data_IF_890330445979
#
_entry.id   IF_890330445979
#
_cell.length_a   1.000
_cell.length_b   1.000
_cell.length_c   1.000
_cell.angle_alpha   90.00
_cell.angle_beta   90.00
_cell.angle_gamma   90.00
#
_symmetry.space_group_name_H-M   'P 1'
#
loop_
_entity.id
_entity.type
_entity.pdbx_description
1 polymer ?
#
# COMPACT_ATOMS: atom_id res chain seq x y z
N UNK A 1 3.18 -22.79 -66.80
CA UNK A 1 3.02 -21.87 -66.22
C UNK A 1 2.70 -22.26 -64.61
N UNK A 2 1.89 -23.38 -64.81
CA UNK A 2 1.50 -23.42 -62.89
C UNK A 2 2.72 -23.75 -62.06
N UNK A 3 3.88 -24.37 -62.17
CA UNK A 3 4.83 -24.15 -61.55
C UNK A 3 5.67 -22.90 -61.21
N UNK A 4 5.88 -21.68 -62.00
CA UNK A 4 6.61 -20.69 -61.46
C UNK A 4 5.37 -20.05 -60.35
N UNK A 5 4.06 -20.07 -60.86
CA UNK A 5 3.31 -19.36 -59.99
C UNK A 5 3.26 -19.74 -58.75
N UNK A 6 3.49 -21.33 -58.45
CA UNK A 6 3.50 -21.60 -57.01
C UNK A 6 4.89 -21.35 -56.09
N UNK A 7 6.01 -21.74 -57.17
CA UNK A 7 7.17 -21.31 -56.43
C UNK A 7 7.12 -19.76 -55.78
N UNK A 8 6.37 -18.85 -56.24
CA UNK A 8 6.34 -17.05 -56.40
C UNK A 8 5.08 -16.92 -55.17
N UNK A 9 4.93 -17.77 -55.41
CA UNK A 9 3.51 -17.70 -53.95
C UNK A 9 4.02 -18.38 -52.69
N UNK A 10 5.12 -19.37 -52.68
CA UNK A 10 6.00 -20.14 -51.40
C UNK A 10 6.54 -19.16 -50.95
N UNK A 11 7.68 -18.16 -51.81
CA UNK A 11 8.24 -17.39 -51.64
C UNK A 11 7.77 -15.68 -51.29
N UNK A 12 6.63 -15.45 -51.28
CA UNK A 12 5.70 -14.09 -50.42
C UNK A 12 4.88 -14.84 -49.25
N UNK A 13 4.75 -15.99 -48.78
CA UNK A 13 4.26 -16.75 -47.87
C UNK A 13 5.41 -16.75 -46.69
N UNK A 14 6.46 -17.14 -47.33
CA UNK A 14 8.18 -17.15 -46.15
C UNK A 14 8.54 -15.72 -45.83
N UNK A 15 8.44 -15.01 -47.04
CA UNK A 15 8.72 -13.45 -46.30
C UNK A 15 7.77 -12.70 -45.73
N UNK A 16 6.21 -13.38 -45.67
CA UNK A 16 5.36 -12.97 -44.86
C UNK A 16 5.96 -13.55 -43.34
N UNK A 17 6.09 -14.75 -43.54
CA UNK A 17 6.39 -15.54 -42.01
C UNK A 17 7.45 -14.50 -41.60
N UNK A 18 8.39 -13.94 -42.22
CA UNK A 18 9.82 -13.95 -41.69
C UNK A 18 9.57 -12.47 -41.20
N UNK A 19 8.93 -11.22 -42.09
CA UNK A 19 8.25 -9.96 -41.65
C UNK A 19 7.54 -9.97 -40.26
N UNK A 20 6.62 -11.02 -39.78
CA UNK A 20 6.03 -11.61 -38.83
C UNK A 20 7.02 -11.84 -37.44
N UNK A 21 7.48 -13.15 -37.69
CA UNK A 21 8.59 -13.45 -36.80
C UNK A 21 9.58 -12.11 -36.20
N UNK A 22 10.13 -11.14 -37.43
CA UNK A 22 11.12 -10.13 -37.28
C UNK A 22 10.13 -9.07 -36.24
N UNK A 23 9.01 -8.84 -36.87
CA UNK A 23 8.13 -7.45 -35.85
C UNK A 23 7.78 -8.27 -34.55
N UNK A 24 7.21 -9.82 -34.42
CA UNK A 24 7.34 -10.34 -33.03
C UNK A 24 8.42 -10.12 -32.33
N UNK A 25 10.01 -10.54 -33.08
CA UNK A 25 10.88 -9.97 -31.63
C UNK A 25 11.09 -8.47 -31.25
N UNK A 26 10.88 -7.52 -32.70
CA UNK A 26 11.03 -6.16 -32.66
C UNK A 26 10.04 -5.58 -31.52
N UNK A 27 9.23 -6.13 -31.73
CA UNK A 27 7.94 -5.42 -30.88
C UNK A 27 8.02 -5.93 -29.01
N UNK A 28 8.81 -7.14 -29.47
CA UNK A 28 9.44 -8.29 -27.37
C UNK A 28 10.48 -7.51 -27.49
N UNK A 29 11.13 -6.37 -27.60
CA UNK A 29 12.34 -5.69 -26.80
C UNK A 29 11.31 -4.86 -25.66
N UNK A 30 11.56 -5.12 -24.75
CA UNK A 30 11.40 -4.92 -23.49
C UNK A 30 11.40 -3.51 -22.96
N UNK A 31 11.40 -2.57 -23.49
CA UNK A 31 11.46 -1.24 -22.84
C UNK A 31 12.36 -1.21 -21.42
N UNK A 32 13.88 -0.96 -21.88
CA UNK A 32 14.49 -0.64 -20.48
C UNK A 32 14.01 0.23 -20.00
N UNK A 33 13.45 0.08 -18.96
CA UNK A 33 12.98 0.45 -17.95
C UNK A 33 14.49 1.73 -16.86
N UNK A 34 13.42 2.48 -16.93
CA UNK A 34 14.93 3.72 -16.48
C UNK A 34 14.74 3.68 -15.16
N UNK A 35 15.54 2.86 -14.27
CA UNK A 35 15.63 3.54 -12.87
C UNK A 35 16.95 3.88 -12.81
N UNK A 36 16.97 5.64 -11.51
CA UNK A 36 18.12 6.20 -11.26
C UNK A 36 18.84 5.70 -9.83
N UNK A 37 19.52 4.75 -10.21
CA UNK A 37 19.84 3.97 -9.05
C UNK A 37 21.01 4.75 -7.68
N UNK A 38 21.23 5.54 -8.35
CA UNK A 38 22.44 6.32 -7.31
C UNK A 38 21.65 7.51 -6.52
N UNK A 39 20.28 7.57 -6.45
CA UNK A 39 19.27 8.27 -5.92
C UNK A 39 18.73 7.01 -5.10
N UNK A 40 19.13 5.67 -4.89
CA UNK A 40 18.18 5.00 -4.22
C UNK A 40 19.34 4.71 -2.82
N UNK A 41 19.24 4.76 -1.78
CA UNK A 41 20.54 4.74 -0.49
C UNK A 41 19.67 3.00 0.16
N UNK A 42 20.99 2.65 0.24
CA UNK A 42 21.65 1.40 1.01
C UNK A 42 20.73 1.41 2.41
N UNK A 43 20.03 1.07 3.48
CA UNK A 43 19.62 0.84 4.12
C UNK A 43 20.35 -0.46 5.47
N UNK A 44 20.52 0.30 6.72
CA UNK A 44 20.06 -0.98 7.74
C UNK A 44 19.17 -1.14 8.20
N UNK A 45 18.52 -2.29 8.01
CA UNK A 45 17.31 -2.88 8.14
C UNK A 45 16.13 -2.46 9.13
N UNK A 46 16.41 -1.77 9.86
CA UNK A 46 15.99 -1.53 11.30
C UNK A 46 13.87 -1.23 11.22
N UNK A 47 13.31 -0.92 9.89
CA UNK A 47 12.20 -0.54 9.75
C UNK A 47 11.28 -1.19 9.33
N UNK A 48 11.32 -2.42 8.67
CA UNK A 48 10.56 -2.49 7.50
C UNK A 48 9.34 -2.85 7.91
N UNK A 49 8.89 -3.37 8.49
CA UNK A 49 7.61 -3.93 9.43
C UNK A 49 6.75 -3.10 8.86
N UNK A 50 6.64 -1.81 9.35
CA UNK A 50 5.70 -0.96 8.00
C UNK A 50 5.23 -1.40 7.39
N UNK A 51 6.32 -1.61 5.81
CA UNK A 51 6.22 -1.73 4.46
C UNK A 51 5.98 -2.77 4.25
N UNK A 52 5.61 -3.90 5.09
CA UNK A 52 4.45 -4.84 5.02
C UNK A 52 2.75 -4.64 4.07
N UNK A 53 2.69 -3.28 4.93
CA UNK A 53 1.14 -2.97 4.71
C UNK A 53 1.00 -1.82 3.74
N UNK A 54 -0.37 -2.47 2.98
CA UNK A 54 -1.24 -1.41 1.93
C UNK A 54 -0.90 -0.04 2.46
N UNK A 55 0.12 0.94 1.79
CA UNK A 55 0.32 2.20 2.64
C UNK A 55 -1.01 3.30 2.41
N UNK A 56 -1.69 2.64 1.40
CA UNK A 56 -2.72 3.99 0.88
C UNK A 56 -4.21 3.10 1.50
N UNK A 57 -4.02 2.03 2.07
CA UNK A 57 -5.47 1.24 2.57
C UNK A 57 -5.62 2.29 3.42
N UNK A 58 -7.34 1.94 4.28
CA UNK A 58 -7.62 2.10 5.62
C UNK A 58 -7.42 0.81 6.58
N UNK A 59 -6.72 1.59 7.41
CA UNK A 59 -6.31 0.32 8.10
C UNK A 59 -6.39 1.04 9.95
N UNK A 60 -7.88 -0.16 10.03
CA UNK A 60 -8.40 -0.01 11.56
C UNK A 60 -7.41 -1.27 12.41
N UNK A 61 -6.23 -1.71 11.79
CA UNK A 61 -4.97 -2.53 12.69
C UNK A 61 -3.75 -2.06 12.39
N UNK A 62 -2.82 -2.42 13.98
CA UNK A 62 -1.44 -2.53 13.56
C UNK A 62 -0.93 -3.44 14.05
N UNK A 63 0.52 -3.62 13.58
CA UNK A 63 1.31 -4.98 14.43
C UNK A 63 1.95 -4.32 15.56
N UNK A 64 1.80 -5.04 16.62
CA UNK A 64 2.99 -4.68 17.50
C UNK A 64 3.43 -5.91 17.96
N UNK A 65 4.31 -6.22 19.19
CA UNK A 65 5.39 -7.11 19.28
C UNK A 65 4.71 -8.57 19.50
N UNK A 66 3.72 -8.82 19.76
CA UNK A 66 2.93 -9.62 20.72
C UNK A 66 1.38 -9.85 20.53
N UNK A 67 1.73 -8.67 19.34
CA UNK A 67 -0.29 -8.78 19.09
C UNK A 67 -0.90 -8.24 17.84
N UNK A 68 -1.90 -7.33 18.07
CA UNK A 68 -1.85 -6.36 17.54
C UNK A 68 -3.15 -5.17 17.58
N UNK A 69 -2.86 -4.05 17.61
CA UNK A 69 -4.19 -3.39 18.06
C UNK A 69 -5.13 -3.25 16.91
N UNK A 70 -6.53 -2.95 17.75
CA UNK A 70 -6.92 -3.08 16.31
C UNK A 70 -8.49 -1.85 16.81
N UNK A 71 -9.37 -1.07 15.93
CA UNK A 71 -10.23 -0.42 16.17
C UNK A 71 -11.72 -1.56 15.87
N UNK A 72 -12.53 -1.41 16.76
CA UNK A 72 -13.37 -2.17 16.47
C UNK A 72 -14.80 -1.28 15.56
N UNK A 73 -15.72 -1.81 15.32
CA UNK A 73 -16.83 -0.99 14.43
C UNK A 73 -17.35 0.03 15.42
N UNK A 74 -17.62 -0.02 16.71
CA UNK A 74 -17.64 0.55 18.07
C UNK A 74 -16.99 1.94 18.26
N UNK A 75 -15.68 2.24 17.41
CA UNK A 75 -14.69 2.66 17.42
C UNK A 75 -13.92 3.04 19.23
N UNK A 76 -13.98 1.46 19.23
CA UNK A 76 -12.91 1.32 20.53
C UNK A 76 -11.97 0.17 19.62
N UNK A 77 -10.93 0.96 20.70
CA UNK A 77 -9.02 0.28 20.15
C UNK A 77 -9.25 -0.99 21.42
N UNK A 78 -8.72 -1.69 20.69
CA UNK A 78 -8.43 -3.16 21.98
C UNK A 78 -6.89 -3.55 21.17
N UNK A 79 -6.51 -4.37 22.13
CA UNK A 79 -5.38 -5.00 21.87
C UNK A 79 -5.61 -6.73 21.84
N UNK A 80 -5.78 -7.32 20.82
CA UNK A 80 -5.24 -8.64 20.70
C UNK A 80 -4.43 -8.95 21.16
N UNK A 81 -3.88 -10.45 21.85
CA UNK A 81 -2.80 -10.88 21.86
C UNK A 81 -2.16 -12.33 21.81
N UNK A 82 -1.89 -12.29 20.79
CA UNK A 82 -1.75 -14.22 19.59
C UNK A 82 -1.22 -14.79 20.30
N UNK A 83 -0.72 -14.78 22.21
CA UNK A 83 -0.35 -16.01 22.41
C UNK A 83 -1.17 -16.33 23.58
N UNK A 84 -2.03 -15.51 23.92
CA UNK A 84 -3.37 -16.31 25.29
C UNK A 84 -4.90 -16.22 24.41
N UNK A 85 -5.05 -15.04 23.17
CA UNK A 85 -5.87 -15.50 22.17
C UNK A 85 -7.08 -14.26 22.96
N UNK A 86 -6.44 -12.97 23.92
CA UNK A 86 -7.67 -12.33 24.44
C UNK A 86 -7.17 -11.34 23.95
N UNK A 87 -8.22 -10.26 24.02
CA UNK A 87 -8.41 -9.11 23.60
C UNK A 87 -9.43 -8.23 24.44
N UNK A 88 -8.51 -6.91 25.19
CA UNK A 88 -8.62 -5.92 25.88
C UNK A 88 -8.64 -5.17 25.82
N UNK A 89 -9.80 -4.09 26.56
CA UNK A 89 -9.47 -2.32 25.67
C UNK A 89 -8.02 -1.41 26.17
N UNK A 90 -7.33 -0.96 25.06
CA UNK A 90 -7.02 0.12 25.46
C UNK A 90 -6.98 1.22 26.46
N UNK A 91 -6.96 0.52 27.23
CA UNK A 91 -7.61 2.01 28.46
C UNK A 91 -6.99 1.51 30.09
N UNK A 92 -5.84 2.31 30.57
CA UNK A 92 -5.21 1.90 31.57
C UNK A 92 -6.48 2.85 32.85
N UNK A 93 -7.23 3.52 32.60
CA UNK A 93 -8.00 3.77 33.49
C UNK A 93 -8.50 2.94 34.40
N UNK A 94 -8.63 3.21 36.28
CA UNK A 94 -9.65 2.37 37.02
C UNK A 94 -11.15 2.52 37.09
N UNK A 95 -11.23 1.22 37.17
CA UNK A 95 -12.82 1.67 37.09
C UNK A 95 -13.92 1.97 35.72
N UNK A 96 -13.06 1.85 34.83
CA UNK A 96 -13.38 2.69 33.65
C UNK A 96 -14.25 1.06 32.92
N UNK A 97 -15.69 1.44 32.58
CA UNK A 97 -16.20 0.21 32.36
C UNK A 97 -16.28 0.13 30.55
N UNK A 98 -15.80 0.81 30.05
CA UNK A 98 -14.98 1.00 28.53
C UNK A 98 -16.51 1.17 27.50
N UNK A 99 -17.52 1.99 28.06
CA UNK A 99 -18.83 1.60 27.62
C UNK A 99 -18.88 3.55 27.07
N UNK A 100 -18.44 4.35 26.99
CA UNK A 100 -18.50 6.19 26.78
C UNK A 100 -17.19 6.98 26.24
N UNK A 101 -17.57 7.99 26.05
CA UNK A 101 -16.19 8.38 25.34
C UNK A 101 -15.28 9.26 26.23
N UNK A 102 -15.74 8.95 27.82
CA UNK A 102 -14.47 9.38 28.37
C UNK A 102 -13.48 8.11 28.77
N UNK A 103 -13.48 7.28 28.14
CA UNK A 103 -12.97 6.18 27.93
C UNK A 103 -12.08 6.30 26.83
N UNK A 104 -10.52 5.97 27.73
CA UNK A 104 -9.25 6.14 27.11
C UNK A 104 -9.11 5.57 25.12
N UNK A 105 -9.81 4.23 24.95
CA UNK A 105 -10.11 3.36 23.96
C UNK A 105 -10.76 3.73 23.19
N UNK A 106 -11.70 4.90 23.37
CA UNK A 106 -13.05 5.19 22.81
C UNK A 106 -12.22 6.35 21.59
N UNK A 107 -12.66 5.78 20.57
CA UNK A 107 -12.02 7.02 19.41
C UNK A 107 -12.84 7.40 18.90
N UNK A 108 -14.07 7.43 19.02
CA UNK A 108 -14.75 8.52 18.39
C UNK A 108 -14.90 9.73 17.93
N UNK A 109 -13.86 10.87 17.83
CA UNK A 109 -13.58 11.56 16.92
C UNK A 109 -12.36 11.08 16.18
N UNK A 110 -12.10 9.97 15.64
CA UNK A 110 -11.28 9.71 14.86
C UNK A 110 -12.21 9.52 13.65
N UNK A 111 -11.88 10.29 12.61
CA UNK A 111 -12.86 10.12 11.22
C UNK A 111 -11.92 9.07 9.93
N UNK A 112 -10.79 9.13 10.31
CA UNK A 112 -9.74 8.38 9.99
C UNK A 112 -9.45 7.02 10.72
N UNK A 113 -9.93 6.15 10.51
CA UNK A 113 -9.87 4.85 11.39
C UNK A 113 -8.14 4.13 10.90
N UNK A 114 -7.06 4.82 10.62
CA UNK A 114 -6.35 4.58 10.34
C UNK A 114 -4.84 4.65 11.55
N UNK A 115 -5.07 3.61 12.19
CA UNK A 115 -3.84 3.05 13.78
C UNK A 115 -2.24 2.72 12.73
N UNK A 116 -1.66 2.89 13.60
CA UNK A 116 -0.01 2.99 13.25
C UNK A 116 0.66 2.78 15.05
N UNK A 117 1.13 1.40 15.02
CA UNK A 117 2.22 1.34 15.88
C UNK A 117 3.33 1.33 15.52
N UNK A 118 4.37 2.20 16.05
CA UNK A 118 5.44 2.58 15.59
C UNK A 118 6.20 3.08 17.17
N UNK A 119 7.69 2.37 17.57
CA UNK A 119 8.38 3.48 18.28
C UNK A 119 7.52 2.75 19.85
N UNK A 120 6.90 1.89 20.39
CA UNK A 120 5.99 1.64 21.50
C UNK A 120 5.07 2.63 21.34
N UNK A 121 4.58 3.35 20.56
CA UNK A 121 3.03 4.19 20.76
C UNK A 121 2.29 3.56 19.44
N UNK A 122 0.96 4.07 20.26
CA UNK A 122 0.20 3.86 18.86
C UNK A 122 -0.53 5.39 18.25
N UNK A 123 -0.39 5.58 17.13
CA UNK A 123 -0.53 7.09 16.53
C UNK A 123 -1.85 6.75 15.63
N UNK A 124 -2.77 8.30 15.96
CA UNK A 124 -4.21 7.96 15.30
C UNK A 124 -4.10 9.41 14.75
N UNK A 125 -5.38 9.42 13.74
CA UNK A 125 -5.14 11.15 13.32
C UNK A 125 -6.95 11.64 13.89
N UNK A 126 -7.20 11.83 14.83
CA UNK A 126 -8.82 12.76 15.33
C UNK A 126 -8.66 13.84 14.80
N UNK A 127 -10.01 14.06 14.64
CA UNK A 127 -10.09 15.39 13.83
C UNK A 127 -10.58 16.87 14.85
N UNK A 128 -9.99 17.73 15.23
CA UNK A 128 -10.37 18.80 15.89
C UNK A 128 -10.27 20.23 15.44
N UNK A 129 -11.61 20.54 15.48
CA UNK A 129 -11.92 22.16 15.15
C UNK A 129 -11.84 22.00 13.36
N UNK A 130 -11.78 20.89 12.72
CA UNK A 130 -11.80 21.01 11.25
C UNK A 130 -10.72 20.55 10.65
N UNK A 131 -9.55 20.56 11.76
CA UNK A 131 -7.94 20.16 11.30
C UNK A 131 -7.62 18.67 11.99
N UNK A 132 -7.16 17.61 10.73
CA UNK A 132 -6.68 16.48 11.09
C UNK A 132 -5.63 16.60 11.92
N UNK A 133 -4.94 15.73 13.48
CA UNK A 133 -4.13 15.82 14.14
C UNK A 133 -3.39 15.05 14.04
N UNK A 134 -2.04 15.00 14.53
CA UNK A 134 -1.48 13.62 14.63
C UNK A 134 -1.39 13.68 16.29
N UNK A 135 -2.08 12.30 16.82
CA UNK A 135 -1.69 11.93 18.08
C UNK A 135 -1.31 10.55 18.42
N UNK A 136 -0.52 10.72 19.29
CA UNK A 136 0.05 9.65 20.16
C UNK A 136 -0.23 9.14 21.53
N UNK A 137 -0.76 7.98 21.90
CA UNK A 137 -1.05 7.51 22.53
C UNK A 137 0.00 6.59 22.81
N UNK A 138 0.47 5.58 24.52
CA UNK A 138 1.06 4.79 24.72
C UNK A 138 0.34 3.70 24.64
N UNK A 139 0.70 1.92 24.42
CA UNK A 139 0.33 0.73 24.25
C UNK A 139 -0.33 0.20 25.42
N UNK A 140 -0.78 1.38 26.89
CA UNK A 140 -1.48 0.77 27.66
C UNK A 140 -3.39 1.87 27.62
N UNK A 141 -2.95 2.79 26.52
CA UNK A 141 -3.80 3.53 26.97
C UNK A 141 -3.84 4.68 28.47
N UNK A 142 -3.00 4.55 28.87
CA UNK A 142 -2.51 5.70 30.03
C UNK A 142 -2.88 7.46 29.51
N UNK A 143 -2.14 7.30 28.90
CA UNK A 143 -1.45 8.70 28.26
C UNK A 143 -1.58 8.98 26.96
N UNK A 144 -2.25 10.32 26.64
CA UNK A 144 -2.36 10.48 24.91
C UNK A 144 -1.71 12.03 24.86
N UNK A 145 -1.48 11.99 23.82
CA UNK A 145 -0.53 13.05 23.52
C UNK A 145 -0.99 13.93 22.14
N UNK A 146 -1.54 14.79 21.87
CA UNK A 146 -1.43 15.55 20.30
C UNK A 146 -0.68 16.44 20.28
N UNK A 147 0.44 15.95 18.92
CA UNK A 147 2.04 15.73 18.61
C UNK A 147 1.76 17.24 17.85
N UNK A 148 0.88 17.63 16.80
CA UNK A 148 0.39 18.65 16.18
C UNK A 148 -0.48 18.86 14.59
N UNK A 149 -0.97 19.79 14.22
CA UNK A 149 -1.82 19.94 13.16
C UNK A 149 -1.49 19.28 11.95
N UNK A 150 -1.96 18.68 10.84
CA UNK A 150 -1.73 18.03 9.92
C UNK A 150 -2.33 18.84 8.80
N UNK A 151 -3.44 18.55 8.46
CA UNK A 151 -4.20 18.87 7.55
C UNK A 151 -5.28 19.53 7.78
N UNK A 152 -5.94 20.23 6.55
CA UNK A 152 -7.68 20.73 7.23
C UNK A 152 -8.78 18.77 6.63
N UNK A 153 -9.34 19.30 7.27
CA UNK A 153 -10.32 17.77 6.93
C UNK A 153 -11.91 18.25 7.61
N UNK A 154 -12.62 17.91 6.75
CA UNK A 154 -13.81 17.55 7.16
C UNK A 154 -14.51 15.93 7.46
N UNK A 155 -13.34 14.94 7.44
CA UNK A 155 -13.72 13.76 7.83
C UNK A 155 -13.79 13.19 6.07
N UNK A 156 -13.36 13.51 4.88
CA UNK A 156 -13.65 12.81 3.84
C UNK A 156 -12.61 12.58 3.57
N UNK A 157 -11.12 12.96 4.02
CA UNK A 157 -9.62 12.96 3.40
C UNK A 157 -9.47 11.84 3.66
N UNK A 158 -8.45 11.55 2.66
CA UNK A 158 -7.68 9.97 2.60
C UNK A 158 -6.13 10.81 3.38
N UNK A 159 -6.22 10.42 4.70
CA UNK A 159 -4.82 11.32 5.13
C UNK A 159 -4.26 9.88 6.05
N UNK A 160 -2.88 9.75 5.52
CA UNK A 160 -1.95 8.69 5.80
C UNK A 160 -0.70 8.93 6.69
N UNK A 161 0.05 8.27 7.14
CA UNK A 161 0.98 8.33 8.14
C UNK A 161 2.05 6.75 7.51
N UNK A 162 3.48 7.45 6.88
CA UNK A 162 4.71 6.90 7.04
C UNK A 162 5.67 7.16 8.37
N UNK A 163 6.27 6.26 8.55
CA UNK A 163 7.25 6.83 10.15
C UNK A 163 8.64 6.11 9.55
N UNK A 164 10.11 7.37 9.97
CA UNK A 164 11.35 6.98 9.31
C UNK A 164 11.72 7.45 10.40
N UNK A 165 12.51 7.02 11.50
CA UNK A 165 13.52 7.73 12.50
C UNK A 165 12.41 8.15 13.39
N UNK A 166 12.75 9.82 13.75
CA UNK A 166 12.19 10.10 15.33
C UNK A 166 10.66 11.12 14.18
N UNK A 167 10.70 10.59 12.96
CA UNK A 167 9.47 11.31 12.74
C UNK A 167 8.06 10.48 12.30
N UNK A 168 7.57 11.00 12.39
CA UNK A 168 6.08 10.83 10.80
C UNK A 168 5.67 11.98 9.72
N UNK A 169 5.45 11.03 8.96
CA UNK A 169 5.01 11.83 7.70
C UNK A 169 3.82 11.85 7.13
N UNK A 170 2.91 13.00 6.83
CA UNK A 170 1.57 12.58 6.92
C UNK A 170 1.61 13.39 5.46
N UNK A 171 0.47 12.39 4.80
CA UNK A 171 -0.30 12.73 3.24
C UNK A 171 -1.67 12.42 3.11
N UNK A 172 -2.01 12.81 1.83
CA UNK A 172 -3.08 13.05 1.52
C UNK A 172 -3.21 12.31 0.02
N UNK A 173 -3.69 10.73 0.34
CA UNK A 173 -3.40 9.80 -1.19
C UNK A 173 -4.37 10.07 -2.03
N UNK A 174 -5.70 10.60 -1.75
CA UNK A 174 -6.61 10.52 -2.43
C UNK A 174 -7.80 11.44 -2.79
N UNK A 175 -8.06 12.33 -2.23
CA UNK A 175 -8.82 13.19 -1.34
C UNK A 175 -9.28 14.15 -3.03
N UNK A 176 -8.35 14.51 -4.01
CA UNK A 176 -8.48 15.51 -4.99
C UNK A 176 -8.42 14.99 -6.07
N UNK A 177 -8.13 13.47 -6.16
CA UNK A 177 -8.20 12.73 -7.34
C UNK A 177 -9.15 13.05 -7.88
N UNK A 178 -9.25 13.08 -9.59
CA UNK A 178 -10.47 13.18 -10.34
C UNK A 178 -11.61 14.97 -9.84
N UNK A 179 -10.68 15.65 -9.64
CA UNK A 179 -11.31 17.02 -9.42
C UNK A 179 -10.84 17.63 -10.40
N UNK A 180 -11.70 18.41 -10.85
CA UNK A 180 -10.87 19.43 -12.52
C UNK A 180 -10.40 21.07 -11.50
N UNK A 181 -10.40 20.96 -10.09
CA UNK A 181 -9.33 22.19 -9.91
C UNK A 181 -8.17 21.73 -8.93
N UNK A 182 -7.27 22.97 -9.51
CA UNK A 182 -6.12 22.85 -9.28
C UNK A 182 -6.14 22.85 -7.63
N UNK A 183 -5.00 21.92 -6.83
CA UNK A 183 -4.39 21.89 -5.72
C UNK A 183 -3.23 21.45 -5.44
N UNK A 184 -2.84 21.73 -4.37
CA UNK A 184 -1.25 21.37 -4.15
C UNK A 184 -1.12 20.53 -3.23
N UNK A 185 -0.54 19.26 -3.19
CA UNK A 185 -0.45 17.94 -2.40
C UNK A 185 0.63 17.91 -1.84
N UNK A 186 0.99 17.21 -0.89
CA UNK A 186 2.04 17.78 0.43
C UNK A 186 2.88 16.35 0.74
N UNK A 187 3.79 16.52 1.57
CA UNK A 187 4.23 15.91 2.46
C UNK A 187 4.79 16.79 3.74
N UNK A 188 4.31 16.20 4.70
CA UNK A 188 4.20 16.89 6.26
C UNK A 188 5.06 16.46 6.97
N UNK A 189 6.34 16.71 7.45
CA UNK A 189 7.15 15.68 8.26
C UNK A 189 6.97 16.46 9.63
N UNK A 190 6.61 15.66 10.62
CA UNK A 190 6.39 15.89 12.00
C UNK A 190 7.35 15.21 13.20
N UNK A 191 8.35 16.09 13.82
CA UNK A 191 8.61 15.41 14.62
C UNK A 191 7.92 14.51 16.01
N UNK A 192 8.33 13.68 16.16
CA UNK A 192 8.19 12.55 17.06
C UNK A 192 8.18 12.71 19.01
N UNK A 193 9.14 13.71 19.09
CA UNK A 193 9.82 14.57 20.04
C UNK A 193 8.70 15.61 20.49
N UNK A 194 8.89 16.28 19.68
CA UNK A 194 8.42 17.77 20.10
C UNK A 194 7.14 18.37 19.32
N UNK A 195 6.80 17.66 18.26
CA UNK A 195 6.02 18.00 17.68
C UNK A 195 6.34 19.11 16.50
N UNK A 196 6.96 19.29 16.41
CA UNK A 196 7.38 20.44 14.93
C UNK A 196 7.29 19.72 13.73
N UNK A 197 6.85 20.42 12.44
CA UNK A 197 6.17 20.30 11.72
C UNK A 197 6.98 21.50 10.61
N UNK A 198 7.57 20.14 9.16
CA UNK A 198 7.60 21.29 8.19
C UNK A 198 7.14 20.67 7.27
N UNK A 199 7.25 21.27 5.99
CA UNK A 199 6.59 20.68 4.88
C UNK A 199 8.29 20.18 4.10
N UNK A 200 8.24 19.17 3.65
CA UNK A 200 9.03 18.93 2.71
C UNK A 200 8.97 18.08 1.22
N UNK A 201 7.84 18.27 0.43
CA UNK A 201 7.53 17.85 -0.17
C UNK A 201 5.95 18.79 -0.46
N UNK A 202 5.95 19.37 -1.87
CA UNK A 202 5.15 20.13 -2.59
C UNK A 202 4.60 19.56 -3.78
N UNK A 203 3.44 19.69 -4.78
CA UNK A 203 3.43 19.47 -5.82
C UNK A 203 2.02 19.76 -6.11
N UNK A 204 1.43 20.69 -7.09
CA UNK A 204 0.75 21.57 -7.90
C UNK A 204 -0.11 21.19 -8.66
N UNK A 205 -1.11 21.11 -9.19
CA UNK A 205 -1.81 20.29 -10.34
C UNK A 205 -3.36 19.90 -9.83
N UNK A 206 -3.57 19.70 -11.28
CA UNK A 206 -5.38 19.00 -11.21
C UNK A 206 -4.97 17.46 -11.31
N UNK A 207 -6.08 17.14 -10.33
CA UNK A 207 -6.42 15.72 -10.08
C UNK A 207 -4.55 14.35 -10.03
N UNK A 208 -4.15 15.39 -9.08
CA UNK A 208 -3.02 14.88 -8.37
C UNK A 208 -2.93 14.24 -7.08
N UNK A 209 -2.30 13.20 -6.65
CA UNK A 209 -2.44 12.76 -5.48
C UNK A 209 -0.52 11.83 -4.93
N UNK A 210 -0.47 12.05 -3.93
CA UNK A 210 0.83 11.75 -3.10
C UNK A 210 0.52 9.97 -2.79
N UNK A 211 1.37 8.86 -3.40
CA UNK A 211 0.83 7.61 -2.91
C UNK A 211 1.78 6.51 -2.70
N UNK A 212 1.89 5.73 -1.77
CA UNK A 212 2.75 4.65 -1.14
C UNK A 212 4.02 5.07 -0.29
N UNK A 213 3.98 5.91 0.38
CA UNK A 213 4.70 6.54 0.97
C UNK A 213 5.33 5.41 2.22
N UNK A 214 6.45 5.50 1.69
CA UNK A 214 7.57 4.36 2.66
C UNK A 214 8.28 4.80 3.09
N UNK A 215 8.94 4.35 4.53
CA UNK A 215 10.20 4.69 4.90
C UNK A 215 11.64 3.66 4.21
N UNK A 216 12.66 3.78 4.20
CA UNK A 216 13.41 2.70 3.65
C UNK A 216 14.95 3.55 3.55
N UNK A 217 15.82 2.78 4.78
CA UNK A 217 17.13 3.70 5.25
C UNK A 217 16.80 5.16 5.85
N UNK A 218 17.79 5.98 5.00
CA UNK A 218 17.55 7.25 5.40
C UNK A 218 16.81 7.91 4.68
N UNK A 219 16.04 7.00 3.38
CA UNK A 219 14.86 7.90 2.34
C UNK A 219 13.61 7.27 2.68
N UNK A 220 12.31 8.74 2.23
CA UNK A 220 11.22 8.90 2.32
C UNK A 220 10.80 8.01 0.76
N UNK A 221 10.54 7.10 0.56
CA UNK A 221 10.03 6.80 -0.99
C UNK A 221 8.40 7.23 -1.46
N UNK A 222 7.90 7.29 -2.37
CA UNK A 222 6.85 7.79 -2.64
C UNK A 222 6.39 8.00 -4.21
N UNK A 223 5.43 7.70 -4.61
CA UNK A 223 4.94 7.51 -5.76
C UNK A 223 3.80 9.62 -6.09
N UNK A 224 3.65 9.82 -7.20
CA UNK A 224 2.99 11.27 -7.70
C UNK A 224 2.51 9.97 -8.58
N UNK A 225 1.36 10.66 -8.09
CA UNK A 225 -0.01 9.48 -9.41
C UNK A 225 -0.63 10.98 -9.43
N UNK A 226 -0.59 11.25 -11.51
CA UNK A 226 -1.47 12.03 -11.93
C UNK A 226 -2.54 11.56 -12.90
N UNK A 227 -3.85 11.48 -12.50
CA UNK A 227 -5.01 11.34 -13.61
C UNK A 227 -5.67 11.94 -14.33
N UNK A 228 -5.57 11.51 -15.82
CA UNK A 228 -6.56 12.20 -16.80
C UNK A 228 -7.51 11.81 -16.84
N UNK A 229 -8.68 12.55 -17.55
CA UNK A 229 -10.15 11.64 -17.23
C UNK A 229 -10.33 11.97 -19.37
N UNK A 230 -10.19 10.13 -19.69
CA UNK A 230 -10.30 10.25 -21.38
C UNK A 230 -11.95 10.43 -21.76
N UNK A 231 -12.12 11.04 -22.52
CA UNK A 231 -13.69 11.22 -23.57
C UNK A 231 -14.38 9.89 -23.47
N UNK A 232 -13.57 8.76 -23.33
CA UNK A 232 -14.87 7.69 -22.59
C UNK A 232 -15.29 7.35 -20.97
N UNK A 233 -14.32 8.75 -20.22
CA UNK A 233 -14.41 8.71 -19.10
C UNK A 233 -13.73 7.66 -18.39
N UNK A 234 -12.56 7.20 -18.63
CA UNK A 234 -11.73 6.38 -18.36
C UNK A 234 -10.50 7.42 -17.77
N UNK A 235 -10.46 6.93 -16.19
CA UNK A 235 -9.08 7.83 -15.53
C UNK A 235 -8.18 7.15 -16.52
N UNK A 236 -6.95 7.20 -17.12
CA UNK A 236 -5.85 7.15 -16.91
C UNK A 236 -5.14 7.73 -15.94
N UNK A 237 -4.41 6.78 -15.04
CA UNK A 237 -2.94 7.54 -13.74
C UNK A 237 -1.69 7.50 -14.81
N UNK A 238 -1.14 8.06 -14.51
CA UNK A 238 0.58 7.61 -14.59
C UNK A 238 0.57 8.16 -13.34
N UNK A 239 2.69 7.45 -13.16
CA UNK A 239 3.04 7.51 -11.69
C UNK A 239 4.70 7.79 -12.33
N UNK A 240 5.00 8.42 -11.12
CA UNK A 240 6.32 8.52 -10.71
C UNK A 240 6.94 8.31 -9.46
N UNK A 241 8.41 7.38 -9.46
CA UNK A 241 8.42 7.63 -8.01
C UNK A 241 9.80 8.47 -7.84
N UNK A 242 9.53 9.02 -6.72
CA UNK A 242 10.73 9.56 -5.65
C UNK A 242 11.46 9.18 -4.43
N UNK A 243 12.30 10.06 -4.43
CA UNK A 243 13.16 9.69 -3.00
C UNK A 243 13.43 10.95 -2.28
N UNK A 244 12.83 11.39 -0.36
CA UNK A 244 13.45 12.33 0.23
C UNK A 244 14.26 11.66 0.90
N UNK A 245 15.22 12.47 0.86
CA UNK A 245 16.99 12.03 1.41
C UNK A 245 16.30 12.70 2.90
N UNK A 246 16.64 12.02 4.59
CA UNK A 246 16.49 13.02 5.70
C UNK A 246 17.63 13.56 5.95
N UNK A 247 19.23 12.73 5.88
CA UNK A 247 20.28 13.72 5.57
C UNK A 247 20.48 14.83 5.17
N UNK A 248 20.29 15.04 3.70
CA UNK A 248 20.30 15.98 2.49
C UNK A 248 19.43 16.80 2.47
N UNK A 249 18.59 16.70 2.88
CA UNK A 249 17.12 17.22 3.03
C UNK A 249 16.53 18.06 1.49
N UNK A 250 17.02 17.32 0.60
CA UNK A 250 15.85 17.29 -0.84
C UNK A 250 15.52 15.84 -1.28
N UNK A 251 14.53 15.86 -2.28
CA UNK A 251 13.87 15.28 -3.18
C UNK A 251 14.39 15.32 -4.48
N UNK A 252 14.85 13.52 -4.64
CA UNK A 252 15.02 13.09 -6.38
C UNK A 252 14.28 12.66 -6.99
N UNK A 253 13.95 12.46 -7.79
CA UNK A 253 13.14 11.38 -8.99
C UNK A 253 14.26 10.16 -9.28
N UNK A 254 13.56 9.12 -8.93
CA UNK A 254 14.45 7.43 -9.06
C UNK A 254 13.55 7.23 -10.39
N UNK A 255 12.65 7.28 -10.49
CA UNK A 255 11.97 6.96 -11.97
C UNK A 255 10.52 7.78 -12.62
N UNK A 256 10.43 8.17 -13.56
CA UNK A 256 9.90 8.40 -14.60
C UNK A 256 8.61 7.36 -15.12
N UNK A 257 9.08 6.13 -14.80
CA UNK A 257 8.05 5.11 -15.56
C UNK A 257 6.82 4.98 -14.26
N UNK A 258 5.91 4.31 -15.33
CA UNK A 258 4.23 4.27 -14.42
C UNK A 258 4.36 3.40 -13.33
N UNK A 259 5.13 3.17 -12.57
CA UNK A 259 5.15 2.47 -11.41
C UNK A 259 4.30 2.59 -10.21
N UNK A 260 3.45 1.71 -10.35
CA UNK A 260 1.97 1.18 -9.75
C UNK A 260 2.17 1.31 -8.16
N UNK A 261 3.20 0.53 -7.47
CA UNK A 261 3.21 0.12 -6.60
C UNK A 261 4.93 -0.23 -6.30
N UNK A 262 5.42 -0.31 -5.11
CA UNK A 262 7.15 -0.66 -5.20
C UNK A 262 7.27 -1.09 -3.32
N UNK A 263 8.34 -2.19 -3.57
CA UNK A 263 8.82 -2.52 -2.67
C UNK A 263 10.40 -2.40 -2.31
N UNK A 264 10.90 -2.15 -1.44
CA UNK A 264 12.27 -2.03 -1.15
C UNK A 264 13.00 -2.83 0.05
N UNK A 265 14.25 -3.56 -0.69
CA UNK A 265 14.67 -4.55 0.21
C UNK A 265 16.07 -3.88 0.21
N UNK A 266 16.77 -4.74 1.48
CA UNK A 266 18.01 -4.04 1.08
C UNK A 266 19.05 -4.22 -0.46
N UNK A 267 18.76 -4.93 -0.83
CA UNK A 267 19.42 -5.05 -2.30
C UNK A 267 18.64 -5.08 -3.62
N UNK A 268 17.72 -4.91 -3.14
CA UNK A 268 16.08 -4.67 -4.54
C UNK A 268 15.26 -4.17 -4.47
N UNK A 269 15.08 -3.39 -5.49
CA UNK A 269 13.75 -2.60 -6.01
C UNK A 269 12.16 -3.59 -6.60
N UNK A 270 11.58 -4.10 -5.91
CA UNK A 270 10.71 -4.74 -7.04
C UNK A 270 9.65 -3.47 -6.59
N UNK A 271 9.30 -3.65 -8.29
CA UNK A 271 8.04 -2.63 -8.57
C UNK A 271 6.84 -3.37 -9.92
N UNK A 272 5.95 -2.91 -9.70
CA UNK A 272 4.99 -3.17 -10.68
C UNK A 272 4.52 -1.85 -11.76
N UNK A 273 5.03 -2.12 -12.62
CA UNK A 273 4.79 -1.28 -13.81
C UNK A 273 3.08 -1.95 -14.38
N UNK A 274 1.90 -1.08 -14.60
CA UNK A 274 0.39 -1.43 -15.24
C UNK A 274 1.01 -1.67 -16.28
N UNK A 275 0.35 -2.70 -16.80
CA UNK A 275 0.33 -3.65 -18.30
C UNK A 275 1.30 -4.27 -18.61
N UNK A 276 2.33 -4.61 -17.58
CA UNK A 276 4.05 -4.97 -18.33
C UNK A 276 3.88 -6.12 -17.26
N UNK A 277 4.30 -6.01 -15.47
CA UNK A 277 4.19 -6.83 -14.82
C UNK A 277 4.97 -6.48 -13.71
N UNK A 278 5.67 -7.24 -12.71
CA UNK A 278 6.24 -6.84 -11.54
C UNK A 278 7.97 -6.98 -11.92
N UNK A 279 8.93 -5.80 -11.81
CA UNK A 279 10.01 -6.28 -11.80
C UNK A 279 10.50 -6.25 -10.79
N UNK A 280 11.95 -6.81 -10.85
CA UNK A 280 13.38 -6.65 -10.04
C UNK A 280 14.22 -5.83 -10.36
N UNK A 281 14.65 -5.11 -9.93
CA UNK A 281 15.82 -4.14 -9.52
C UNK A 281 16.85 -4.48 -8.86
N UNK A 282 18.21 -4.78 -9.06
CA UNK A 282 19.22 -5.37 -8.49
C UNK A 282 19.79 -4.01 -8.25
N UNK A 283 20.26 -3.04 -6.91
CA UNK A 283 20.66 -1.87 -6.39
C UNK A 283 21.90 -2.15 -6.73
N UNK A 284 22.66 -2.50 -6.14
CA UNK A 284 24.33 -2.80 -6.60
C UNK A 284 24.74 -3.09 -7.52
N UNK A 285 24.03 -3.98 -8.65
CA UNK A 285 24.29 -4.18 -10.16
C UNK A 285 23.71 -3.33 -10.96
N UNK A 286 23.12 -2.82 -10.94
CA UNK A 286 22.30 -1.53 -12.00
C UNK A 286 21.40 -2.47 -12.74
N UNK A 287 20.66 -3.53 -12.21
CA UNK A 287 20.04 -4.59 -13.30
C UNK A 287 18.70 -4.63 -13.50
N UNK A 288 18.02 -4.53 -13.88
CA UNK A 288 16.32 -4.88 -14.14
C UNK A 288 16.06 -6.07 -14.88
N UNK A 289 14.89 -6.74 -14.10
CA UNK A 289 14.23 -7.61 -14.88
C UNK A 289 12.67 -8.26 -14.32
N UNK A 290 12.17 -8.67 -15.46
CA UNK A 290 10.85 -8.70 -15.53
C UNK A 290 10.82 -10.14 -14.69
N UNK A 291 10.31 -9.95 -13.51
CA UNK A 291 10.27 -11.47 -13.16
C UNK A 291 8.92 -12.31 -12.98
N UNK A 292 7.40 -11.33 -13.20
CA UNK A 292 6.14 -11.63 -13.55
C UNK A 292 5.50 -11.07 -13.96
N UNK A 293 5.12 -11.28 -15.68
CA UNK A 293 4.21 -10.77 -16.47
C UNK A 293 2.73 -10.59 -16.64
N UNK A 294 2.01 -9.27 -16.00
CA UNK A 294 0.98 -9.10 -16.22
C UNK A 294 0.33 -8.71 -17.59
N UNK A 295 -0.50 -9.04 -18.35
CA UNK A 295 -0.80 -8.68 -19.41
C UNK A 295 -1.84 -7.53 -19.61
N UNK A 296 -2.39 -7.40 -18.52
CA UNK A 296 -3.60 -6.84 -17.79
C UNK A 296 -3.98 -5.35 -18.00
N UNK A 297 -3.66 -4.17 -19.22
CA UNK A 297 -3.92 -2.87 -18.65
C UNK A 297 -4.31 -2.76 -17.61
N UNK A 298 -5.20 -3.20 -16.47
CA UNK A 298 -6.32 -2.45 -15.62
C UNK A 298 -5.69 -3.39 -14.96
N UNK A 299 -4.75 -3.73 -14.57
CA UNK A 299 -4.52 -4.23 -12.86
C UNK A 299 -3.63 -3.48 -11.93
N UNK A 300 -4.44 -2.92 -11.49
CA UNK A 300 -3.74 -2.05 -10.03
C UNK A 300 -3.51 -3.25 -9.08
N UNK A 301 -1.96 -2.80 -9.06
CA UNK A 301 -1.25 -3.95 -7.97
C UNK A 301 -0.77 -3.41 -6.88
N UNK A 302 -0.99 -3.67 -5.73
CA UNK A 302 -0.15 -3.26 -4.69
C UNK A 302 1.17 -4.45 -4.54
N UNK A 303 2.44 -4.05 -3.57
CA UNK A 303 2.92 -5.33 -2.88
C UNK A 303 3.24 -4.92 -1.90
N UNK A 304 3.59 -6.56 -1.77
CA UNK A 304 4.40 -6.04 0.18
C UNK A 304 5.16 -7.35 -0.57
N UNK A 305 6.39 -7.18 0.20
CA UNK A 305 7.14 -8.70 0.38
C UNK A 305 7.29 -8.98 1.93
N UNK A 306 7.55 -10.16 2.75
CA UNK A 306 7.75 -10.45 3.95
C UNK A 306 8.80 -11.60 4.01
N UNK A 307 10.37 -11.03 3.53
CA UNK A 307 11.36 -11.68 3.46
C UNK A 307 11.91 -12.92 3.21
N UNK A 308 10.20 -13.50 2.48
CA UNK A 308 10.54 -14.73 1.54
C UNK A 308 10.04 -14.76 0.39
N UNK A 309 8.60 -14.14 0.27
CA UNK A 309 7.52 -14.37 -0.84
C UNK A 309 7.16 -12.87 -0.94
N UNK A 310 6.86 -12.24 -2.15
CA UNK A 310 6.10 -11.38 -2.76
C UNK A 310 4.69 -11.53 -2.75
N UNK A 311 3.80 -10.52 -2.49
CA UNK A 311 2.52 -10.79 -2.33
C UNK A 311 2.19 -9.61 -3.14
N UNK A 312 1.24 -9.87 -4.11
CA UNK A 312 0.30 -9.34 -5.22
C UNK A 312 -1.14 -9.43 -4.84
N UNK A 313 -1.46 -7.90 -4.78
CA UNK A 313 -2.99 -7.63 -5.14
C UNK A 313 -3.69 -7.88 -6.28
N UNK A 314 -4.54 -8.13 -6.94
CA UNK A 314 -5.00 -7.70 -8.52
C UNK A 314 -6.02 -7.31 -8.22
N UNK A 315 -6.49 -6.32 -6.71
CA UNK A 315 -7.93 -6.07 -6.52
C UNK A 315 -8.32 -4.86 -6.14
N UNK A 316 -7.73 -3.65 -6.63
CA UNK A 316 -8.43 -2.43 -6.42
C UNK A 316 -9.47 -2.12 -7.45
N UNK A 317 -10.46 -2.93 -8.21
CA UNK A 317 -10.99 -2.29 -9.74
C UNK A 317 -12.30 -1.62 -8.62
N UNK A 318 -12.92 -0.60 -8.93
CA UNK A 318 -14.06 0.00 -8.81
C UNK A 318 -15.35 -0.62 -8.87
N UNK A 319 -16.02 -1.03 -8.82
CA UNK A 319 -17.32 -1.20 -9.07
C UNK A 319 -17.84 -1.38 -10.66
N UNK A 320 -17.61 -0.01 -11.12
CA UNK A 320 -17.69 0.25 -12.93
C UNK A 320 -16.67 -0.53 -13.70
N UNK A 321 -15.64 -1.07 -13.03
CA UNK A 321 -14.81 -1.25 -14.19
C UNK A 321 -14.53 -2.80 -13.87
N UNK A 322 -15.26 -3.71 -12.85
CA UNK A 322 -15.64 -4.79 -12.68
C UNK A 322 -16.74 -5.64 -13.50
N UNK A 323 -17.76 -4.58 -13.61
CA UNK A 323 -18.92 -4.85 -14.26
C UNK A 323 -18.72 -4.73 -16.15
N UNK A 324 -17.46 -4.06 -16.51
CA UNK A 324 -17.31 -4.09 -17.71
C UNK A 324 -15.48 -4.91 -18.13
N UNK A 325 -15.71 -5.30 -17.29
CA UNK A 325 -13.86 -6.37 -17.60
C UNK A 325 -14.60 -7.59 -17.29
N UNK A 326 -15.76 -8.31 -16.93
CA UNK A 326 -15.94 -9.49 -16.22
C UNK A 326 -15.61 -9.48 -14.71
N UNK A 327 -16.67 -9.87 -14.15
CA UNK A 327 -16.03 -10.79 -12.54
C UNK A 327 -14.89 -11.05 -12.65
N UNK A 328 -13.66 -10.33 -12.08
CA UNK A 328 -12.48 -11.19 -12.04
C UNK A 328 -12.49 -11.12 -10.16
N UNK A 329 -12.47 -12.01 -9.89
CA UNK A 329 -12.27 -12.79 -8.32
C UNK A 329 -10.96 -12.07 -7.93
N UNK A 330 -10.97 -11.12 -6.81
CA UNK A 330 -9.82 -10.25 -6.12
C UNK A 330 -8.62 -11.40 -5.33
N UNK A 331 -7.95 -11.59 -5.74
CA UNK A 331 -6.28 -12.43 -5.42
C UNK A 331 -5.41 -11.39 -4.70
N UNK A 332 -5.03 -12.89 -3.68
CA UNK A 332 -3.59 -12.35 -3.61
C UNK A 332 -2.78 -13.48 -4.26
N UNK A 333 -1.33 -13.00 -5.14
CA UNK A 333 -0.74 -13.91 -6.01
C UNK A 333 0.22 -13.83 -4.90
N UNK A 334 1.16 -15.44 -4.89
CA UNK A 334 2.00 -15.37 -3.78
C UNK A 334 3.21 -15.39 -5.20
N UNK A 335 4.20 -14.91 -4.89
CA UNK A 335 5.41 -15.04 -5.94
C UNK A 335 6.54 -15.26 -5.11
N UNK A 336 7.76 -16.20 -5.56
CA UNK A 336 8.86 -16.42 -5.00
C UNK A 336 9.98 -15.14 -5.56
N UNK A 337 10.98 -14.71 -5.06
CA UNK A 337 12.02 -13.71 -5.62
C UNK A 337 12.63 -13.79 -7.01
N UNK A 338 12.12 -15.15 -7.44
CA UNK A 338 12.61 -15.49 -9.00
C UNK A 338 11.22 -15.50 -10.05
N UNK A 339 10.18 -15.12 -9.64
CA UNK A 339 8.74 -14.58 -10.45
C UNK A 339 8.05 -15.72 -10.08
N UNK A 340 8.29 -16.43 -9.61
CA UNK A 340 7.90 -18.30 -10.01
C UNK A 340 6.08 -17.86 -8.86
N UNK A 341 4.91 -18.56 -9.36
CA UNK A 341 3.65 -18.33 -8.60
C UNK A 341 4.01 -19.15 -7.84
N UNK A 342 3.74 -19.21 -6.47
CA UNK A 342 3.60 -20.59 -5.25
C UNK A 342 2.27 -20.41 -4.83
N UNK A 343 1.46 -19.40 -4.88
CA UNK A 343 -0.32 -20.01 -4.50
C UNK A 343 -0.79 -19.04 -5.06
N UNK A 344 -2.17 -18.44 -5.29
CA UNK A 344 -3.30 -17.78 -5.58
C UNK A 344 -4.07 -17.89 -4.77
N UNK A 345 -4.39 -17.13 -3.70
CA UNK A 345 -5.94 -17.24 -2.69
C UNK A 345 -6.75 -15.92 -2.96
N UNK A 346 -7.69 -16.42 -3.17
CA UNK A 346 -8.94 -15.96 -3.38
C UNK A 346 -9.41 -14.89 -1.84
N UNK A 347 -10.21 -13.77 -2.34
CA UNK A 347 -10.59 -13.26 -1.62
C UNK A 347 -11.84 -13.05 -1.95
N UNK A 348 -12.82 -12.46 -0.71
CA UNK A 348 -14.53 -12.33 -1.46
C UNK A 348 -14.40 -11.02 -2.32
N UNK A 349 -15.26 -10.75 -2.70
CA UNK A 349 -15.39 -9.57 -3.26
C UNK A 349 -16.14 -8.70 -2.44
N UNK A 350 -15.88 -8.91 -0.89
CA UNK A 350 -17.00 -7.53 0.01
C UNK A 350 -15.67 -7.48 1.13
N UNK A 351 -14.41 -8.18 0.48
CA UNK A 351 -13.19 -8.07 1.57
C UNK A 351 -12.28 -7.21 1.13
N UNK A 352 -11.85 -6.03 1.92
CA UNK A 352 -10.65 -5.29 1.59
C UNK A 352 -8.93 -6.14 1.95
N UNK A 353 -8.29 -5.95 0.94
CA UNK A 353 -7.11 -6.56 1.28
C UNK A 353 -5.98 -5.91 1.30
N UNK A 354 -5.52 -5.91 2.75
CA UNK A 354 -4.62 -5.76 3.57
C UNK A 354 -2.78 -5.90 3.51
N UNK A 355 -2.72 -6.78 3.26
CA UNK A 355 -1.02 -7.31 3.78
C UNK A 355 -1.14 -8.00 4.90
N UNK A 356 -0.30 -7.48 5.66
CA UNK A 356 -0.14 -7.59 7.29
C UNK A 356 1.48 -7.80 7.63
N UNK A 357 1.57 -8.42 8.39
CA UNK A 357 3.61 -8.54 8.66
C UNK A 357 4.10 -9.65 8.32
N UNK A 358 4.91 -10.18 9.20
CA UNK A 358 5.70 -11.06 8.70
C UNK A 358 5.15 -12.55 9.18
N UNK A 359 3.79 -12.67 9.71
CA UNK A 359 3.07 -13.92 10.08
C UNK A 359 2.08 -13.93 9.84
N UNK A 360 1.16 -13.16 9.57
CA UNK A 360 -0.08 -12.75 9.27
C UNK A 360 -0.17 -12.56 7.61
N UNK A 361 -0.96 -12.87 6.53
CA UNK A 361 -1.88 -11.74 5.73
C UNK A 361 -3.21 -11.53 5.64
N UNK A 362 -3.77 -11.02 5.55
CA UNK A 362 -4.89 -10.23 5.90
C UNK A 362 -5.99 -9.50 4.88
N UNK A 363 -7.27 -9.92 5.38
CA UNK A 363 -8.33 -9.32 4.70
C UNK A 363 -9.05 -8.78 5.68
N UNK A 364 -10.34 -7.52 5.65
CA UNK A 364 -10.76 -7.37 6.50
C UNK A 364 -12.19 -6.78 5.73
N UNK A 365 -13.57 -7.11 5.89
CA UNK A 365 -15.07 -7.03 5.75
C UNK A 365 -15.30 -5.93 5.49
N UNK A 366 -15.98 -5.36 4.91
CA UNK A 366 -16.56 -3.74 4.55
C UNK A 366 -17.96 -4.10 5.73
N UNK A 367 -18.16 -3.21 7.03
CA UNK A 367 -19.11 -2.92 7.76
C UNK A 367 -19.81 -4.26 8.42
N UNK A 368 -18.67 -5.67 8.77
CA UNK A 368 -18.50 -6.74 9.82
C UNK A 368 -17.09 -6.49 10.26
N UNK A 369 -17.63 -6.96 11.81
CA UNK A 369 -16.00 -6.93 12.51
C UNK A 369 -15.31 -8.53 12.31
N UNK A 370 -14.77 -8.20 10.76
CA UNK A 370 -14.34 -9.45 9.99
C UNK A 370 -12.61 -9.02 9.45
N UNK A 371 -12.08 -9.06 10.60
CA UNK A 371 -10.46 -9.47 10.36
C UNK A 371 -10.51 -11.07 9.88
N UNK A 372 -10.41 -10.98 9.24
CA UNK A 372 -9.84 -12.23 8.25
C UNK A 372 -8.11 -12.53 8.07
N UNK A 373 -7.13 -13.48 8.70
CA UNK A 373 -6.22 -14.11 8.36
C UNK A 373 -5.98 -15.60 7.61
N UNK A 374 -4.75 -15.12 6.96
CA UNK A 374 -3.95 -16.72 6.66
C UNK A 374 -2.32 -16.36 7.13
N UNK A 375 -1.99 -17.62 7.86
CA UNK A 375 -0.85 -17.81 8.49
C UNK A 375 -0.04 -17.99 7.20
N UNK A 376 1.05 -17.21 7.58
CA UNK A 376 2.25 -17.13 6.31
C UNK A 376 2.68 -18.46 6.47
N UNK A 377 3.24 -18.92 7.71
CA UNK A 377 3.68 -20.66 7.25
C UNK A 377 3.19 -21.61 6.90
N UNK A 378 1.87 -21.37 6.29
CA UNK A 378 0.96 -22.40 5.81
C UNK A 378 0.20 -21.90 4.30
N UNK A 379 1.07 -20.77 4.02
CA UNK A 379 1.01 -20.00 2.73
C UNK A 379 0.83 -20.36 1.69
N UNK A 380 2.15 -21.32 1.24
CA UNK A 380 1.80 -22.63 0.24
C UNK A 380 1.15 -23.48 0.02
N UNK A 381 0.10 -23.53 0.52
CA UNK A 381 -1.03 -24.29 1.00
C UNK A 381 -2.85 -23.84 1.23
N UNK A 382 -2.36 -22.65 1.66
CA UNK A 382 -3.75 -21.90 2.37
C UNK A 382 -4.96 -21.67 0.97
N UNK A 383 -6.26 -22.12 1.13
CA UNK A 383 -6.60 -22.26 0.81
C UNK A 383 -8.24 -20.88 1.18
N UNK A 384 -8.13 -20.99 2.49
CA UNK A 384 -9.52 -20.98 3.15
C UNK A 384 -8.38 -19.47 4.15
N UNK A 385 -9.51 -18.42 4.47
CA UNK A 385 -9.57 -17.61 5.34
C UNK A 385 -10.07 -18.25 6.72
N UNK A 386 -9.08 -17.94 7.76
CA UNK A 386 -9.58 -17.86 9.47
C UNK A 386 -10.04 -16.39 10.05
N UNK A 387 -10.56 -16.33 10.52
CA UNK A 387 -11.34 -14.81 11.45
C UNK A 387 -10.48 -14.96 12.87
N UNK A 388 -9.59 -13.81 12.67
CA UNK A 388 -8.85 -13.67 14.06
C UNK A 388 -9.48 -13.45 15.09
N UNK A 389 -10.57 -13.21 15.29
CA UNK A 389 -11.54 -13.28 16.22
C UNK A 389 -12.75 -14.49 16.46
N UNK A 390 -12.19 -15.33 16.86
CA UNK A 390 -13.38 -16.76 17.29
C UNK A 390 -14.90 -16.16 17.67
N UNK A 391 -15.21 -14.80 18.36
CA UNK A 391 -16.44 -14.47 18.33
C UNK A 391 -16.42 -12.74 18.18
N UNK A 392 -17.95 -12.25 17.84
CA UNK A 392 -18.00 -11.23 18.03
C UNK A 392 -17.13 -10.30 19.07
N UNK A 393 -16.68 -9.25 19.13
CA UNK A 393 -16.00 -8.44 20.45
C UNK A 393 -16.63 -7.67 21.02
N UNK A 394 -18.20 -8.36 21.15
CA UNK A 394 -19.07 -7.82 22.22
C UNK A 394 -18.18 -6.95 23.33
N UNK A 395 -17.82 -5.79 23.11
CA UNK A 395 -17.86 -4.92 23.98
C UNK A 395 -18.61 -4.88 25.48
N UNK A 396 -19.10 -5.09 26.29
CA UNK A 396 -20.21 -5.28 26.93
C UNK A 396 -20.95 -4.31 27.10
N UNK A 397 -22.17 -4.77 26.41
CA UNK A 397 -23.63 -4.39 27.08
C UNK A 397 -24.32 -2.84 26.41
N UNK A 398 -24.37 -3.52 25.42
CA UNK A 398 -25.60 -2.47 24.26
C UNK A 398 -26.26 -3.58 23.53
#
# INVERSE_FOLDING_TARGET
>A
MKKRVLISFTFVVVIILILVFYIKIHNNKEEDVKINYDNIKHADIENIAQNYWNSDGIYNIAAAEDGYYYVTNEDFLVYFDINTGDTVPVCAKPDCMHDNDECNACLNTCVIYNIYYYNEYIYYMPIINGMANLCRMDKSGSTTKILGELFPSDGSSSIHLAFLGDYAYAYDSGSHLGLDTEFTEKIVEVSLKNGERNEIYDVTGVSLAIKNVKGFGDGLYFNVQHSERSDENISISSYGLYMYSQSEKNVSQISTENINDYYLSDNYLYYFINGQGLYKSDIENQKTELIYKSNKAVDMCNISYDGRYLYISNGKYCDYLRKVLGNKEKKYIVIDTDGKVINEISCADSLEMLFGDDRYLFCMGMGEDQLMYIDKREIEKAEEWKNIFSEPVHLLGR
#
